data_IF_961802710489
#
_entry.id   IF_961802710489
#
_cell.length_a   1.000
_cell.length_b   1.000
_cell.length_c   1.000
_cell.angle_alpha   90.00
_cell.angle_beta   90.00
_cell.angle_gamma   90.00
#
_symmetry.space_group_name_H-M   'P 1'
#
loop_
_entity.id
_entity.type
_entity.pdbx_description
1 polymer ?
#
# COMPACT_ATOMS: atom_id res chain seq x y z
N UNK A 1 12.30 -27.42 -30.81
CA UNK A 1 12.80 -26.76 -30.20
C UNK A 1 11.81 -26.51 -29.11
N UNK A 2 12.79 -26.48 -28.03
CA UNK A 2 11.65 -26.77 -26.86
C UNK A 2 11.60 -25.26 -26.09
N UNK A 3 10.19 -24.45 -26.27
CA UNK A 3 9.68 -23.42 -26.12
C UNK A 3 9.77 -23.05 -24.45
N UNK A 4 10.19 -24.11 -23.51
CA UNK A 4 9.54 -24.38 -22.26
C UNK A 4 11.14 -23.44 -21.68
N UNK A 5 12.43 -23.98 -22.31
CA UNK A 5 13.29 -23.53 -21.56
C UNK A 5 13.96 -22.29 -21.56
N UNK A 6 13.40 -21.57 -22.84
CA UNK A 6 13.36 -20.38 -22.69
C UNK A 6 12.87 -19.40 -22.06
N UNK A 7 12.02 -19.68 -21.65
CA UNK A 7 10.61 -18.99 -20.73
C UNK A 7 11.44 -18.96 -19.34
N UNK A 8 11.93 -20.41 -18.88
CA UNK A 8 12.44 -20.39 -17.34
C UNK A 8 13.68 -19.62 -17.48
N UNK A 9 14.16 -19.59 -18.26
CA UNK A 9 15.85 -18.80 -18.25
C UNK A 9 15.29 -17.35 -18.25
N UNK A 10 14.11 -16.90 -18.86
CA UNK A 10 14.05 -15.23 -18.95
C UNK A 10 13.54 -15.00 -17.58
N UNK A 11 12.98 -15.82 -16.91
CA UNK A 11 12.13 -15.62 -15.46
C UNK A 11 13.35 -15.36 -14.68
N UNK A 12 14.05 -16.37 -14.36
CA UNK A 12 15.13 -16.42 -13.24
C UNK A 12 16.51 -15.41 -13.70
N UNK A 13 16.48 -14.93 -14.83
CA UNK A 13 16.99 -13.84 -15.00
C UNK A 13 16.59 -12.44 -15.03
N UNK A 14 15.08 -12.60 -14.61
CA UNK A 14 14.32 -11.29 -14.88
C UNK A 14 14.45 -10.84 -13.18
N UNK A 15 14.47 -11.86 -12.20
CA UNK A 15 14.27 -12.27 -10.80
C UNK A 15 15.49 -12.11 -10.20
N UNK A 16 17.10 -12.60 -11.01
CA UNK A 16 18.30 -12.74 -10.90
C UNK A 16 18.94 -10.69 -10.58
N UNK A 17 17.83 -9.85 -11.31
CA UNK A 17 18.58 -8.78 -11.83
C UNK A 17 18.43 -7.93 -10.65
N UNK A 18 17.52 -8.30 -9.68
CA UNK A 18 17.51 -6.99 -8.88
C UNK A 18 17.21 -7.91 -7.60
N UNK A 19 18.38 -8.26 -6.76
CA UNK A 19 18.19 -8.82 -5.13
C UNK A 19 16.67 -8.22 -4.56
N UNK A 20 16.61 -6.47 -4.77
CA UNK A 20 16.15 -5.83 -3.80
C UNK A 20 14.12 -6.10 -4.27
N UNK A 21 14.09 -6.70 -5.11
CA UNK A 21 12.44 -6.12 -6.24
C UNK A 21 11.95 -7.85 -5.72
N UNK A 22 13.11 -8.68 -5.27
CA UNK A 22 12.67 -10.06 -5.15
C UNK A 22 12.55 -10.24 -3.81
N UNK A 23 13.32 -9.57 -2.98
CA UNK A 23 13.09 -9.26 -1.73
C UNK A 23 11.13 -8.82 -1.05
N UNK A 24 11.32 -7.13 -1.82
CA UNK A 24 10.27 -6.67 -1.78
C UNK A 24 8.77 -7.75 -1.77
N UNK A 25 8.91 -8.47 -3.14
CA UNK A 25 8.04 -9.23 -3.34
C UNK A 25 7.70 -10.22 -2.44
N UNK A 26 9.03 -11.07 -1.74
CA UNK A 26 8.89 -11.93 -0.82
C UNK A 26 7.75 -11.25 0.80
N UNK A 27 8.74 -9.78 0.90
CA UNK A 27 7.70 -9.46 2.05
C UNK A 27 5.82 -9.11 1.62
N UNK A 28 6.08 -8.80 0.89
CA UNK A 28 4.54 -8.86 0.29
C UNK A 28 3.93 -9.95 0.26
N UNK A 29 4.67 -11.25 0.00
CA UNK A 29 3.81 -12.58 0.70
C UNK A 29 3.61 -12.65 1.86
N UNK A 30 4.51 -12.59 2.32
CA UNK A 30 4.59 -12.81 4.13
C UNK A 30 3.80 -12.10 4.29
N UNK A 31 3.13 -10.60 4.43
CA UNK A 31 2.54 -10.01 4.76
C UNK A 31 0.88 -10.23 4.64
N UNK A 32 0.70 -10.10 3.29
CA UNK A 32 -0.70 -10.72 3.20
C UNK A 32 -0.83 -12.29 3.78
N UNK A 33 0.00 -13.25 4.04
CA UNK A 33 -0.61 -14.29 4.65
C UNK A 33 -0.62 -14.00 6.44
N UNK A 34 0.52 -13.01 6.49
CA UNK A 34 0.17 -12.78 7.81
C UNK A 34 -1.37 -12.23 8.28
N UNK A 35 -1.62 -11.14 7.61
CA UNK A 35 -2.77 -10.41 7.74
C UNK A 35 -4.48 -10.87 7.45
N UNK A 36 -3.98 -12.08 6.18
CA UNK A 36 -5.26 -12.78 6.19
C UNK A 36 -5.30 -14.19 7.49
N UNK A 37 -4.23 -14.34 8.46
CA UNK A 37 -4.05 -15.05 9.78
C UNK A 37 -4.59 -13.88 10.44
N UNK A 38 -3.92 -13.25 10.51
CA UNK A 38 -4.86 -12.07 11.90
C UNK A 38 -6.43 -11.82 11.37
N UNK A 39 -6.62 -11.35 10.45
CA UNK A 39 -8.28 -10.88 10.05
C UNK A 39 -8.95 -11.15 8.58
N UNK A 40 -9.29 -12.75 8.80
CA UNK A 40 -9.28 -13.25 7.51
C UNK A 40 -10.30 -12.90 6.93
N UNK A 41 -12.07 -12.45 7.28
CA UNK A 41 -13.12 -11.81 7.38
C UNK A 41 -12.95 -10.91 6.76
N UNK A 42 -12.25 -9.93 7.34
CA UNK A 42 -11.70 -8.30 6.65
C UNK A 42 -10.97 -8.19 5.66
N UNK A 43 -9.53 -8.98 5.81
CA UNK A 43 -8.77 -8.45 4.97
C UNK A 43 -8.59 -8.91 3.50
N UNK A 44 -9.23 -10.37 3.53
CA UNK A 44 -9.48 -10.60 2.12
C UNK A 44 -10.63 -10.08 1.43
N UNK A 45 -11.59 -9.15 2.18
CA UNK A 45 -12.46 -8.19 1.03
C UNK A 45 -12.18 -7.55 0.41
N UNK A 46 -12.96 -7.49 -1.09
CA UNK A 46 -13.15 -6.89 -2.28
C UNK A 46 -12.42 -5.50 -1.92
N UNK A 47 -13.73 -4.97 -0.43
CA UNK A 47 -13.27 -3.25 -0.33
C UNK A 47 -12.66 -3.17 0.54
N UNK A 48 -11.19 -4.48 0.92
CA UNK A 48 -10.12 -3.73 1.29
C UNK A 48 -8.94 -3.61 0.18
N UNK A 49 -9.22 -4.72 -0.69
CA UNK A 49 -8.33 -4.52 -1.99
C UNK A 49 -8.83 -3.30 -2.74
N UNK A 50 -10.05 -2.91 -2.82
CA UNK A 50 -10.61 -1.65 -4.00
C UNK A 50 -9.51 -0.30 -2.69
N UNK A 51 -10.01 -0.17 -1.22
CA UNK A 51 -9.14 0.80 -0.45
C UNK A 51 -7.83 0.75 -0.88
N UNK A 52 -7.14 -0.24 -1.01
CA UNK A 52 -5.38 -0.09 -1.11
C UNK A 52 -5.40 0.01 -3.01
N UNK A 53 -6.38 -0.41 -3.89
CA UNK A 53 -5.57 0.04 -5.22
C UNK A 53 -6.04 1.69 -5.51
N UNK A 54 -7.08 2.23 -4.63
CA UNK A 54 -7.10 3.32 -4.69
C UNK A 54 -6.26 4.47 -4.62
N UNK A 55 -5.22 4.05 -3.25
CA UNK A 55 -3.86 4.84 -3.02
C UNK A 55 -3.02 4.66 -3.60
N UNK A 56 -3.01 3.75 -4.75
CA UNK A 56 -1.59 3.75 -5.66
C UNK A 56 -1.37 4.78 -6.37
N UNK A 57 -3.04 5.29 -7.36
CA UNK A 57 -2.84 6.66 -8.21
C UNK A 57 -2.22 7.72 -7.02
N UNK A 58 -2.86 8.13 -5.83
CA UNK A 58 -2.93 9.28 -5.33
C UNK A 58 -1.55 9.03 -4.50
N UNK A 59 -1.10 8.06 -3.97
CA UNK A 59 0.62 8.35 -4.20
C UNK A 59 1.56 8.63 -5.28
N UNK A 60 1.23 8.09 -6.18
CA UNK A 60 1.27 7.87 -7.95
C UNK A 60 1.72 10.14 -8.13
N UNK A 61 0.42 10.38 -7.90
CA UNK A 61 0.63 11.88 -8.24
C UNK A 61 1.15 12.90 -6.90
N UNK A 62 1.28 12.29 -5.83
CA UNK A 62 1.89 12.94 -4.49
C UNK A 62 3.48 12.71 -5.15
N UNK A 63 3.85 11.73 -5.64
CA UNK A 63 5.05 11.98 -5.99
C UNK A 63 6.00 12.34 -6.85
N UNK A 64 5.02 13.11 -7.79
CA UNK A 64 4.84 13.70 -8.93
C UNK A 64 4.98 15.59 -8.10
N UNK A 65 4.40 15.51 -7.43
CA UNK A 65 4.32 16.86 -6.28
C UNK A 65 5.93 17.05 -5.52
N UNK A 66 6.25 16.03 -5.22
CA UNK A 66 7.69 16.02 -4.12
C UNK A 66 8.65 16.19 -5.30
N UNK A 67 8.58 15.70 -6.10
CA UNK A 67 9.45 15.35 -7.59
C UNK A 67 9.94 16.83 -7.79
N UNK A 68 8.48 17.32 -8.37
CA UNK A 68 9.00 19.33 -8.50
C UNK A 68 9.53 20.11 -7.47
N UNK A 69 9.29 19.78 -5.94
CA UNK A 69 9.76 20.91 -4.79
C UNK A 69 11.09 20.10 -5.10
N UNK A 70 11.58 19.21 -5.00
CA UNK A 70 12.87 18.47 -5.24
C UNK A 70 13.70 18.95 -6.43
N UNK A 71 13.26 19.06 -7.64
CA UNK A 71 13.71 19.39 -8.91
C UNK A 71 14.27 21.18 -9.01
N UNK A 72 13.40 21.96 -8.44
CA UNK A 72 13.66 23.17 -7.97
C UNK A 72 14.40 23.58 -6.82
N UNK A 73 14.86 22.49 -6.28
CA UNK A 73 15.87 22.43 -5.61
C UNK A 73 15.30 22.90 -3.42
N UNK A 74 14.16 22.79 -4.11
CA UNK A 74 13.55 22.26 -1.86
C UNK A 74 13.39 21.29 -1.45
N UNK A 75 13.54 21.31 -0.45
CA UNK A 75 13.99 20.14 0.34
C UNK A 75 12.92 19.79 0.62
N UNK A 76 11.73 20.14 0.80
CA UNK A 76 10.06 19.76 0.70
C UNK A 76 9.22 18.66 0.81
N UNK A 77 9.71 17.35 1.91
CA UNK A 77 8.74 16.23 1.90
C UNK A 77 7.79 16.52 2.85
N UNK A 78 7.35 17.50 3.28
CA UNK A 78 6.49 17.54 4.43
C UNK A 78 4.75 16.87 3.89
N UNK A 79 4.53 17.26 2.50
CA UNK A 79 3.39 17.01 1.85
C UNK A 79 3.05 15.45 2.42
N UNK A 80 4.07 14.39 2.28
CA UNK A 80 3.42 13.47 2.97
C UNK A 80 3.47 13.45 4.34
N UNK A 81 4.16 14.07 4.80
CA UNK A 81 3.66 13.93 6.39
C UNK A 81 2.32 14.58 6.77
N UNK A 82 1.81 15.55 5.99
CA UNK A 82 0.83 16.54 5.97
C UNK A 82 -0.23 15.51 5.83
N UNK A 83 0.05 14.38 4.63
CA UNK A 83 -1.12 13.39 4.12
C UNK A 83 -1.37 12.25 5.20
N UNK A 84 -0.44 11.90 6.02
CA UNK A 84 -0.02 11.30 6.85
C UNK A 84 -1.31 11.57 7.73
N UNK A 85 -0.92 12.74 8.28
CA UNK A 85 -1.15 13.19 9.74
C UNK A 85 -2.84 13.48 9.37
N UNK A 86 -2.92 13.81 8.27
CA UNK A 86 -4.24 13.86 7.81
C UNK A 86 -4.88 13.14 7.96
N UNK A 87 -4.70 11.71 7.64
CA UNK A 87 -5.38 10.22 7.50
C UNK A 87 -5.60 9.99 8.85
N UNK A 88 -4.93 9.95 10.00
CA UNK A 88 -4.77 9.82 11.32
C UNK A 88 -6.14 10.78 12.17
N UNK A 89 -5.61 11.92 11.83
CA UNK A 89 -6.80 13.36 12.16
C UNK A 89 -8.17 12.76 11.94
N UNK A 90 -8.50 12.27 10.50
CA UNK A 90 -10.06 11.83 9.99
C UNK A 90 -10.27 10.42 10.70
N UNK A 91 -9.56 9.97 10.60
CA UNK A 91 -9.43 8.43 11.70
C UNK A 91 -9.91 8.50 12.87
N UNK A 92 -8.88 9.32 13.00
CA UNK A 92 -9.66 9.41 14.69
C UNK A 92 -10.69 10.28 15.44
N UNK A 93 -11.08 11.62 14.50
CA UNK A 93 -12.39 11.98 14.60
C UNK A 93 -13.53 11.42 14.00
N UNK A 94 -13.84 10.25 13.20
CA UNK A 94 -14.38 9.60 12.02
C UNK A 94 -14.95 8.48 13.87
N UNK A 95 -13.48 7.83 14.07
CA UNK A 95 -14.04 7.16 15.01
C UNK A 95 -14.94 7.79 16.50
N UNK A 96 -14.25 8.61 16.97
CA UNK A 96 -14.80 9.28 18.08
C UNK A 96 -16.41 9.84 17.46
N UNK A 97 -16.64 10.75 16.19
CA UNK A 97 -17.92 10.55 16.03
C UNK A 97 -18.74 9.21 16.08
N UNK A 98 -18.25 8.48 15.39
CA UNK A 98 -18.98 6.93 15.33
C UNK A 98 -19.45 6.49 16.79
N UNK A 99 -18.54 6.37 17.64
CA UNK A 99 -18.47 6.04 19.08
C UNK A 99 -19.92 6.11 19.79
N UNK A 100 -19.92 7.33 19.73
CA UNK A 100 -21.32 8.29 20.14
C UNK A 100 -22.57 7.33 19.19
N UNK A 101 -22.56 6.97 17.80
CA UNK A 101 -23.48 6.30 17.83
C UNK A 101 -23.71 4.66 17.72
N UNK A 102 -22.72 4.08 17.80
CA UNK A 102 -22.30 3.26 17.97
C UNK A 102 -22.90 2.71 19.51
N UNK A 103 -23.00 3.20 20.32
CA UNK A 103 -23.23 2.57 21.53
C UNK A 103 -25.08 2.33 21.88
N UNK A 104 -25.64 3.14 20.94
CA UNK A 104 -27.51 3.31 20.81
C UNK A 104 -27.71 2.32 20.16
N UNK A 105 -26.88 1.19 19.02
CA UNK A 105 -27.31 0.28 18.03
C UNK A 105 -27.04 -1.15 18.86
N UNK A 106 -26.41 -1.24 19.70
CA UNK A 106 -25.98 -2.35 20.34
C UNK A 106 -26.87 -3.09 21.35
N UNK A 107 -28.39 -2.49 21.49
CA UNK A 107 -29.07 -2.77 22.39
C UNK A 107 -30.04 -3.62 21.87
#
# INVERSE_FOLDING_TARGET
MNKQATVQNRLKAWYARDRHVGLLFVILIVLIVAMTLVNPSKFISMANFQAMLNQFPEYGIMAFGIMLTMVIGGIDLSVVGMANLTAITAASTLLALVKDGYSEAQT
#
